data_IF_295201143211
#
_entry.id   IF_295201143211
#
_cell.length_a   1.000
_cell.length_b   1.000
_cell.length_c   1.000
_cell.angle_alpha   90.00
_cell.angle_beta   90.00
_cell.angle_gamma   90.00
#
_symmetry.space_group_name_H-M   'P 1'
#
loop_
_entity.id
_entity.type
_entity.pdbx_description
1 polymer ?
#
# COMPACT_ATOMS: atom_id res chain seq x y z
N UNK A 1 -8.91 3.97 -0.35
CA UNK A 1 -8.75 5.53 -0.82
C UNK A 1 -7.29 5.63 -0.43
N UNK A 2 -6.94 6.96 -0.43
CA UNK A 2 -5.25 7.80 -0.36
C UNK A 2 -5.58 7.35 1.54
N UNK A 3 -4.82 7.02 2.46
CA UNK A 3 -4.31 6.80 3.41
C UNK A 3 -5.01 5.18 3.67
N UNK A 4 -5.20 4.35 3.19
CA UNK A 4 -5.46 3.27 3.56
C UNK A 4 -4.24 1.93 3.53
N UNK A 5 -4.33 1.47 3.93
CA UNK A 5 -3.01 0.14 4.61
C UNK A 5 -3.51 -0.58 3.82
N UNK A 6 -2.75 -1.51 2.64
CA UNK A 6 -2.98 -2.81 2.02
C UNK A 6 -1.97 -3.78 2.33
N UNK A 7 -2.12 -5.21 2.60
CA UNK A 7 -1.35 -6.26 2.46
C UNK A 7 -1.31 -7.19 1.62
N UNK A 8 -0.05 -7.73 1.33
CA UNK A 8 0.46 -8.20 -0.19
C UNK A 8 0.44 -9.41 0.16
N UNK A 9 0.20 -10.82 0.16
CA UNK A 9 1.04 -11.55 0.25
C UNK A 9 2.29 -11.67 -1.48
N UNK A 10 3.50 -11.60 -1.44
CA UNK A 10 4.35 -12.11 -2.01
C UNK A 10 4.74 -13.19 -2.87
N UNK A 11 4.20 -14.25 -2.28
CA UNK A 11 4.55 -15.79 -2.58
C UNK A 11 5.73 -15.87 -1.26
N UNK A 12 5.55 -17.49 -1.47
CA UNK A 12 7.10 -18.30 -0.70
C UNK A 12 7.07 -17.63 1.00
N UNK A 13 6.00 -17.26 1.47
CA UNK A 13 5.96 -16.86 2.87
C UNK A 13 6.24 -15.29 2.87
N UNK A 14 6.70 -14.81 2.14
CA UNK A 14 6.62 -13.12 2.47
C UNK A 14 5.42 -12.27 2.29
N UNK A 15 4.97 -11.32 3.23
CA UNK A 15 4.22 -10.72 3.02
C UNK A 15 4.37 -9.28 3.24
N UNK A 16 3.92 -8.36 2.68
CA UNK A 16 4.51 -7.15 2.63
C UNK A 16 3.29 -6.13 2.64
N UNK A 17 3.16 -4.36 3.41
CA UNK A 17 2.88 -3.80 3.84
C UNK A 17 2.93 -2.22 2.89
N UNK A 18 1.82 -1.60 2.56
CA UNK A 18 2.33 -0.16 1.98
C UNK A 18 1.08 0.79 2.51
N UNK A 19 0.97 2.04 1.75
CA UNK A 19 0.24 3.30 2.28
C UNK A 19 -0.64 3.38 0.82
N UNK A 20 -2.29 3.36 0.40
CA UNK A 20 -2.10 4.06 -0.48
C UNK A 20 -2.20 5.18 -0.71
N UNK A 21 -1.47 6.31 -1.90
CA UNK A 21 -1.27 7.85 -2.16
C UNK A 21 -2.80 8.46 -3.01
N UNK A 22 -2.33 9.46 -2.79
CA UNK A 22 -3.07 10.26 -4.02
C UNK A 22 -2.86 10.80 -5.56
N UNK A 23 -1.61 10.00 -5.52
CA UNK A 23 -0.87 10.11 -6.99
C UNK A 23 -1.29 9.21 -7.79
N UNK A 24 -1.37 8.88 -9.06
CA UNK A 24 -1.99 8.03 -10.21
C UNK A 24 -0.57 7.55 -11.21
N UNK A 25 -0.43 6.17 -10.96
CA UNK A 25 -0.19 5.68 -12.01
C UNK A 25 -0.25 6.45 -13.32
N UNK A 26 1.31 6.29 -14.56
CA UNK A 26 1.43 7.45 -15.55
C UNK A 26 0.53 7.05 -16.30
N UNK A 27 -0.34 5.68 -16.27
CA UNK A 27 -1.91 4.95 -17.14
C UNK A 27 -3.13 6.48 -16.73
N UNK A 28 -2.47 6.75 -15.10
CA UNK A 28 -3.91 7.28 -14.47
C UNK A 28 -4.89 6.43 -13.92
N UNK A 29 -4.86 5.24 -14.18
CA UNK A 29 -5.88 4.29 -13.77
C UNK A 29 -6.22 3.48 -12.30
N UNK A 30 -4.61 3.62 -11.78
CA UNK A 30 -4.73 3.43 -10.14
C UNK A 30 -3.65 4.19 -9.43
N UNK A 31 -4.15 4.09 -8.13
CA UNK A 31 -3.34 5.24 -7.10
C UNK A 31 -1.93 4.06 -6.85
N UNK A 32 -0.95 5.21 -6.97
CA UNK A 32 0.37 4.65 -6.19
C UNK A 32 0.50 4.25 -4.78
N UNK A 33 1.36 3.41 -4.39
CA UNK A 33 0.70 2.56 -2.86
C UNK A 33 2.78 3.61 -2.61
N UNK A 34 2.67 3.84 -1.46
CA UNK A 34 4.15 4.17 -0.72
C UNK A 34 4.43 3.24 -0.05
N UNK A 35 5.48 2.47 -0.12
CA UNK A 35 6.86 1.19 0.38
C UNK A 35 7.91 0.82 0.44
N UNK A 36 8.53 0.44 0.92
CA UNK A 36 9.90 0.40 1.17
C UNK A 36 10.61 -0.74 0.58
N UNK A 37 10.05 -1.79 -0.80
CA UNK A 37 10.39 -2.95 -1.07
C UNK A 37 11.91 -2.37 -2.38
N UNK A 38 12.80 -2.99 -2.29
CA UNK A 38 14.10 -2.78 -2.89
C UNK A 38 14.74 -2.05 -2.06
N UNK A 39 15.17 -0.59 -1.57
CA UNK A 39 16.32 -0.03 -1.48
C UNK A 39 16.00 1.76 -0.89
N UNK A 40 14.63 1.93 -0.20
CA UNK A 40 13.89 3.33 0.36
C UNK A 40 12.66 3.18 -0.13
N UNK A 41 11.82 4.09 0.52
CA UNK A 41 10.56 4.51 0.45
C UNK A 41 10.27 4.86 -1.42
N UNK A 42 9.63 3.84 -2.06
CA UNK A 42 9.14 4.28 -3.15
C UNK A 42 7.99 4.20 -3.76
N UNK A 43 7.04 5.25 -4.39
CA UNK A 43 5.74 5.16 -4.82
C UNK A 43 5.90 4.63 -6.23
N UNK A 44 4.68 3.32 -6.38
CA UNK A 44 4.82 2.54 -7.05
C UNK A 44 3.38 1.97 -7.23
N UNK A 45 3.11 1.35 -8.15
CA UNK A 45 2.05 0.49 -8.42
C UNK A 45 2.33 -0.99 -9.04
N UNK A 46 3.59 -1.39 -8.58
CA UNK A 46 3.90 -2.88 -8.72
C UNK A 46 3.49 -3.98 -7.89
N UNK A 47 2.79 -3.26 -6.57
CA UNK A 47 2.12 -4.25 -5.35
C UNK A 47 0.94 -4.91 -6.30
N UNK A 48 0.50 -4.50 -6.97
CA UNK A 48 -1.58 -4.76 -7.75
C UNK A 48 -0.73 -6.15 -8.66
N UNK A 49 0.41 -6.39 -8.55
CA UNK A 49 0.86 -7.89 -9.25
C UNK A 49 0.67 -9.17 -8.31
N UNK A 50 0.49 -8.91 -7.24
CA UNK A 50 0.68 -9.80 -5.93
C UNK A 50 -1.13 -9.71 -5.11
N UNK A 51 -1.07 -10.94 -4.51
CA UNK A 51 -2.52 -11.25 -4.17
C UNK A 51 -2.64 -9.88 -2.95
N UNK A 52 -3.85 -9.29 -2.73
CA UNK A 52 -3.82 -8.43 -1.67
C UNK A 52 -4.89 -9.66 -0.69
N UNK A 53 -4.38 -9.79 0.75
CA UNK A 53 -4.34 -10.70 1.82
C UNK A 53 -5.31 -9.78 2.81
N UNK A 54 -5.03 -8.59 3.04
CA UNK A 54 -5.15 -7.70 3.69
C UNK A 54 -5.60 -5.97 3.59
N UNK A 55 -6.52 -4.65 3.86
CA UNK A 55 -7.04 -4.07 3.37
C UNK A 55 -7.72 -3.35 4.78
N UNK A 56 -7.10 -2.13 4.85
CA UNK A 56 -7.25 -1.81 6.36
C UNK A 56 -7.39 0.06 6.24
N UNK A 57 -7.94 0.32 7.21
CA UNK A 57 -7.78 2.00 7.03
C UNK A 57 -7.85 2.10 8.93
N UNK A 58 -7.29 3.32 9.32
CA UNK A 58 -6.71 3.85 10.46
C UNK A 58 -7.63 4.22 10.66
N UNK A 59 -8.41 4.41 11.81
CA UNK A 59 -9.30 5.01 12.52
C UNK A 59 -8.46 5.67 13.72
N UNK A 60 -7.99 6.69 13.61
CA UNK A 60 -7.68 7.57 14.93
C UNK A 60 -8.55 7.33 16.04
N UNK A 61 -8.34 6.55 17.24
CA UNK A 61 -9.14 6.30 18.53
C UNK A 61 -9.67 7.86 19.12
N UNK A 62 -10.65 7.68 19.61
CA UNK A 62 -11.01 9.23 20.57
C UNK A 62 -10.25 9.38 21.57
N UNK A 63 -9.75 10.65 21.85
CA UNK A 63 -8.66 10.61 22.71
C UNK A 63 -7.28 10.15 22.97
N UNK A 64 -6.58 9.72 21.81
CA UNK A 64 -5.06 9.30 21.07
C UNK A 64 -4.56 11.14 21.57
N UNK A 65 -3.58 10.43 21.95
CA UNK A 65 -2.90 12.07 21.95
C UNK A 65 -1.84 12.51 20.55
#
# INVERSE_FOLDING_TARGET
SPGDIVCWDLGQGLTHIGIVVDKKSSDGKRPLIVHNIGGGQVLADCLFRYTIIGHFKYTYPPGAK
#
